data_IF_503524368975
#
_entry.id   IF_503524368975
#
_cell.length_a   1.000
_cell.length_b   1.000
_cell.length_c   1.000
_cell.angle_alpha   90.00
_cell.angle_beta   90.00
_cell.angle_gamma   90.00
#
_symmetry.space_group_name_H-M   'P 1'
#
loop_
_entity.id
_entity.type
_entity.pdbx_description
1 polymer ?
#
# COMPACT_ATOMS: atom_id res chain seq x y z
N UNK A 1 -3.78 -15.31 14.76
CA UNK A 1 -3.91 -13.28 15.02
C UNK A 1 -3.30 -13.38 16.50
N UNK A 2 -2.44 -12.20 16.33
CA UNK A 2 -1.64 -11.48 17.19
C UNK A 2 -1.79 -10.08 17.51
N UNK A 3 -1.73 -9.37 18.28
CA UNK A 3 -1.78 -7.42 18.63
C UNK A 3 -0.14 -7.40 18.92
N UNK A 4 0.51 -6.65 18.86
CA UNK A 4 1.17 -5.44 19.62
C UNK A 4 0.37 -4.35 20.17
N UNK A 5 0.62 -3.80 21.33
CA UNK A 5 0.45 -2.85 21.54
C UNK A 5 1.38 -2.08 22.69
N UNK A 6 1.59 -0.52 22.49
CA UNK A 6 2.73 -0.21 22.92
C UNK A 6 1.96 0.73 24.26
N UNK A 7 0.76 0.17 24.44
CA UNK A 7 -0.12 0.78 25.36
C UNK A 7 -0.09 0.03 26.61
N UNK A 8 -0.36 -1.44 25.82
CA UNK A 8 -0.57 -2.74 26.85
C UNK A 8 1.10 -2.75 27.44
N UNK A 9 1.98 -2.79 26.30
CA UNK A 9 3.43 -3.50 26.72
C UNK A 9 3.89 -4.42 26.05
N UNK A 10 3.08 -5.12 25.60
CA UNK A 10 3.00 -6.24 24.83
C UNK A 10 2.58 -6.53 23.46
N UNK A 11 2.78 -8.01 23.29
CA UNK A 11 2.00 -9.12 22.22
C UNK A 11 0.67 -9.60 23.30
N UNK A 12 -0.81 -9.48 22.67
CA UNK A 12 -1.60 -10.55 23.11
C UNK A 12 -1.92 -11.14 21.73
N UNK A 13 -2.59 -12.39 22.05
CA UNK A 13 -3.06 -13.11 20.55
C UNK A 13 -4.82 -13.23 21.47
N UNK A 14 -5.06 -12.47 22.34
CA UNK A 14 -6.53 -12.31 22.43
C UNK A 14 -7.36 -11.62 21.81
N UNK A 15 -8.42 -11.84 20.84
CA UNK A 15 -8.95 -11.12 20.48
C UNK A 15 -9.73 -9.71 21.25
N UNK A 16 -10.40 -9.79 22.47
CA UNK A 16 -10.82 -9.08 23.41
C UNK A 16 -10.05 -7.98 24.16
N UNK A 17 -9.12 -8.20 23.62
CA UNK A 17 -8.00 -7.20 24.63
C UNK A 17 -6.83 -6.64 23.24
N UNK A 18 -7.59 -6.60 21.74
CA UNK A 18 -7.03 -6.04 20.76
C UNK A 18 -7.54 -4.65 20.83
N UNK A 19 -7.23 -3.65 21.47
CA UNK A 19 -8.01 -2.55 21.92
C UNK A 19 -7.12 -1.27 21.26
N UNK A 20 -7.47 -0.20 20.94
CA UNK A 20 -7.40 1.29 21.34
C UNK A 20 -7.45 2.13 21.50
N UNK A 21 -6.58 2.28 22.98
CA UNK A 21 -7.43 3.72 23.89
C UNK A 21 -8.51 4.80 22.54
N UNK A 22 -9.76 5.00 23.09
CA UNK A 22 -10.77 6.13 22.72
C UNK A 22 -10.34 6.96 22.03
N UNK A 23 -9.38 7.72 23.76
CA UNK A 23 -8.31 8.96 23.15
C UNK A 23 -7.06 8.99 22.90
N UNK A 24 -6.86 7.87 22.03
CA UNK A 24 -5.70 7.99 21.15
C UNK A 24 -5.60 9.21 19.77
N UNK A 25 -5.22 10.05 19.78
CA UNK A 25 -5.59 10.92 18.70
C UNK A 25 -5.56 10.78 17.72
N UNK A 26 -5.04 9.29 17.21
CA UNK A 26 -5.16 9.26 15.49
C UNK A 26 -7.09 8.72 15.50
N UNK A 27 -7.67 8.15 16.76
CA UNK A 27 -8.67 7.81 16.66
C UNK A 27 -9.93 9.04 16.56
N UNK A 28 -10.07 9.78 17.22
CA UNK A 28 -10.65 10.92 17.14
C UNK A 28 -10.42 12.16 16.52
N UNK A 29 -8.62 12.03 16.45
CA UNK A 29 -8.56 13.01 15.30
C UNK A 29 -7.74 12.61 13.87
N UNK A 30 -7.82 11.69 13.76
CA UNK A 30 -6.61 10.86 12.69
C UNK A 30 -5.39 11.42 12.88
N UNK A 31 -4.80 11.78 13.49
CA UNK A 31 -3.23 12.43 13.94
C UNK A 31 -2.29 10.76 14.35
N UNK A 32 -2.52 9.83 12.91
CA UNK A 32 -1.69 8.79 12.58
C UNK A 32 -1.05 8.45 11.21
N UNK A 33 -0.39 7.43 11.47
CA UNK A 33 0.38 6.91 10.33
C UNK A 33 0.62 5.23 10.68
N UNK A 34 0.10 4.47 9.32
CA UNK A 34 0.50 3.35 9.05
C UNK A 34 1.12 2.78 7.99
N UNK A 35 1.85 1.57 8.08
CA UNK A 35 2.42 0.56 7.03
C UNK A 35 1.96 -0.83 6.88
N UNK A 36 2.01 -1.57 5.87
CA UNK A 36 1.45 -2.85 6.27
C UNK A 36 2.96 -3.72 4.95
N UNK A 37 3.00 -4.92 5.43
CA UNK A 37 3.97 -5.86 5.05
C UNK A 37 3.50 -6.97 4.84
N UNK A 38 3.74 -7.53 3.42
CA UNK A 38 3.15 -9.08 3.47
C UNK A 38 3.95 -9.92 4.34
N UNK A 39 3.40 -11.58 4.54
CA UNK A 39 4.02 -12.45 5.52
C UNK A 39 4.02 -13.29 3.92
N UNK A 40 4.79 -13.97 4.06
CA UNK A 40 4.82 -15.51 2.57
C UNK A 40 5.74 -16.01 3.24
N UNK A 41 5.21 -17.21 3.10
CA UNK A 41 6.38 -18.33 3.35
C UNK A 41 6.71 -18.02 4.57
N UNK A 42 6.34 -17.95 5.69
CA UNK A 42 7.19 -17.42 6.71
C UNK A 42 8.22 -16.26 7.00
N UNK A 43 8.31 -15.19 5.81
CA UNK A 43 8.69 -14.04 5.43
C UNK A 43 8.04 -12.97 5.87
N UNK A 44 8.36 -11.53 5.96
CA UNK A 44 7.73 -9.98 5.86
C UNK A 44 8.40 -9.82 4.68
N UNK A 45 8.00 -9.35 3.68
CA UNK A 45 8.22 -9.08 2.28
C UNK A 45 8.64 -7.34 2.53
N UNK A 46 9.45 -7.44 2.23
CA UNK A 46 9.61 -6.12 1.77
C UNK A 46 9.97 -4.89 3.60
N UNK A 47 9.65 -5.64 4.41
CA UNK A 47 9.52 -5.12 5.83
C UNK A 47 10.27 -4.11 5.99
N UNK A 48 11.79 -3.89 5.78
CA UNK A 48 12.57 -2.62 6.27
C UNK A 48 12.51 -1.76 4.99
N UNK A 49 11.77 -2.28 4.01
CA UNK A 49 11.24 -0.78 2.53
C UNK A 49 9.74 0.05 3.47
N UNK A 50 9.10 -1.23 3.54
CA UNK A 50 7.74 -0.57 4.46
C UNK A 50 7.90 0.24 5.63
N UNK A 51 8.98 -0.35 6.55
CA UNK A 51 9.42 0.19 8.10
C UNK A 51 10.34 2.01 7.36
N UNK A 52 10.67 2.17 6.61
CA UNK A 52 11.37 3.22 6.26
C UNK A 52 10.73 4.57 5.74
N UNK A 53 9.01 3.82 5.05
CA UNK A 53 7.86 4.64 4.73
C UNK A 53 6.99 5.09 5.97
N UNK A 54 7.04 4.18 6.58
CA UNK A 54 6.48 4.53 8.12
C UNK A 54 6.86 5.85 8.78
N UNK A 55 8.46 5.61 8.81
CA UNK A 55 9.42 6.85 10.03
C UNK A 55 9.41 7.96 8.94
N UNK A 56 9.32 7.84 7.46
CA UNK A 56 8.89 9.03 7.11
C UNK A 56 7.95 9.58 6.90
N UNK A 57 6.86 9.15 7.16
CA UNK A 57 5.18 9.39 7.36
C UNK A 57 5.36 9.89 8.32
N UNK A 58 5.54 9.26 9.72
CA UNK A 58 5.64 9.78 10.98
C UNK A 58 6.40 11.45 11.30
N UNK A 59 7.60 11.22 10.56
CA UNK A 59 8.57 12.85 10.46
C UNK A 59 7.66 13.71 9.83
N UNK A 60 6.65 13.42 9.07
CA UNK A 60 6.19 14.26 7.99
C UNK A 60 4.89 14.68 9.00
N UNK A 61 4.28 13.84 9.71
CA UNK A 61 2.93 14.06 10.52
C UNK A 61 3.51 14.69 12.16
N UNK A 62 4.64 14.68 12.62
CA UNK A 62 5.02 15.22 13.52
C UNK A 62 5.17 14.30 14.70
N UNK A 63 4.85 13.19 14.43
CA UNK A 63 5.19 12.05 15.56
C UNK A 63 6.07 11.11 15.29
N UNK A 64 6.06 11.57 16.93
CA UNK A 64 7.61 11.36 17.94
C UNK A 64 7.68 9.21 17.57
N UNK A 65 8.73 8.96 18.15
CA UNK A 65 8.68 7.38 17.90
C UNK A 65 8.73 7.33 19.17
N UNK A 66 8.12 6.26 19.95
CA UNK A 66 8.05 5.33 21.24
C UNK A 66 9.25 4.78 21.68
N UNK A 67 9.66 4.55 20.08
CA UNK A 67 11.30 3.09 20.11
C UNK A 67 12.18 3.75 19.10
N UNK A 68 13.24 3.48 19.01
CA UNK A 68 14.55 3.35 17.80
C UNK A 68 13.92 2.43 17.12
N UNK A 69 14.29 2.93 15.40
CA UNK A 69 13.96 2.10 14.51
C UNK A 69 14.38 0.35 14.58
N UNK A 70 14.91 -0.01 15.06
CA UNK A 70 15.86 -1.57 15.47
C UNK A 70 15.12 -2.16 15.96
N UNK A 71 14.21 -1.38 17.09
CA UNK A 71 13.49 -2.15 18.38
C UNK A 71 12.08 -2.08 17.62
N UNK A 72 11.39 -1.72 17.06
CA UNK A 72 10.47 -1.27 15.90
C UNK A 72 10.25 -2.40 15.05
N UNK A 73 11.26 -2.57 14.38
CA UNK A 73 11.42 -3.63 13.41
C UNK A 73 11.36 -5.04 14.20
N UNK A 74 12.03 -5.07 15.04
CA UNK A 74 12.01 -6.39 16.33
C UNK A 74 10.87 -6.66 16.88
N UNK A 75 10.03 -5.97 17.16
CA UNK A 75 8.37 -5.88 17.66
C UNK A 75 7.87 -6.29 16.62
N UNK A 76 7.59 -5.68 15.62
CA UNK A 76 7.35 -6.14 14.22
C UNK A 76 7.07 -7.73 13.64
N UNK A 77 8.58 -7.97 13.88
CA UNK A 77 9.14 -9.46 13.59
C UNK A 77 8.31 -10.38 14.77
N UNK A 78 8.68 -10.22 16.02
CA UNK A 78 8.22 -10.83 16.87
C UNK A 78 6.52 -10.83 16.75
N UNK A 79 5.94 -9.83 16.94
CA UNK A 79 4.42 -10.14 16.53
C UNK A 79 4.10 -11.08 15.88
N UNK A 80 4.59 -11.06 14.47
CA UNK A 80 4.22 -12.03 13.89
C UNK A 80 4.40 -13.54 14.40
N UNK A 81 6.19 -13.43 14.73
CA UNK A 81 6.17 -14.70 15.26
C UNK A 81 5.16 -15.49 16.31
N UNK A 82 4.95 -14.75 17.35
CA UNK A 82 4.32 -15.24 18.70
C UNK A 82 2.40 -15.45 17.57
N UNK A 83 1.83 -14.69 16.64
CA UNK A 83 1.25 -15.29 16.23
C UNK A 83 0.64 -16.74 15.38
N UNK A 84 2.19 -17.29 14.87
CA UNK A 84 2.33 -18.54 13.84
C UNK A 84 1.54 -18.63 12.67
N UNK A 85 1.76 -17.22 12.30
CA UNK A 85 0.85 -16.92 11.12
C UNK A 85 2.34 -16.68 9.59
N UNK A 86 2.22 -17.72 8.78
CA UNK A 86 2.94 -17.60 7.84
C UNK A 86 2.58 -17.12 6.24
N UNK A 87 1.22 -16.75 6.09
CA UNK A 87 0.88 -16.70 5.24
C UNK A 87 -0.27 -15.27 5.68
N UNK A 88 0.01 -14.33 5.32
CA UNK A 88 -1.33 -12.84 5.49
C UNK A 88 -0.17 -11.81 5.33
N UNK A 89 -0.51 -10.68 6.15
CA UNK A 89 -0.04 -9.42 6.25
C UNK A 89 0.30 -8.85 7.86
N UNK A 90 0.92 -8.17 8.26
CA UNK A 90 1.34 -7.24 9.08
C UNK A 90 1.21 -5.80 9.55
N UNK A 91 0.19 -5.20 9.70
CA UNK A 91 -0.39 -3.75 9.80
C UNK A 91 0.11 -3.28 10.64
N UNK A 92 0.62 -1.88 11.10
CA UNK A 92 1.00 -1.40 12.11
C UNK A 92 0.74 -0.31 11.93
N UNK A 93 0.99 0.69 13.08
CA UNK A 93 0.40 2.21 13.51
C UNK A 93 1.36 2.72 14.23
N UNK A 94 1.60 4.18 13.92
CA UNK A 94 2.26 4.94 15.03
C UNK A 94 1.39 6.03 14.97
N UNK A 95 0.75 6.44 16.32
CA UNK A 95 0.25 7.38 16.63
C UNK A 95 0.51 8.85 17.58
N UNK A 96 0.27 9.80 17.72
CA UNK A 96 0.86 10.86 18.67
C UNK A 96 0.20 9.87 20.08
N UNK A 97 -0.76 9.42 19.98
CA UNK A 97 -0.66 8.05 21.71
C UNK A 97 -1.99 9.32 22.54
N UNK A 98 -2.32 8.39 23.58
CA UNK A 98 -3.42 8.65 24.61
C UNK A 98 -3.32 10.06 24.72
N UNK A 99 -3.87 10.73 25.37
CA UNK A 99 -3.94 11.94 25.92
C UNK A 99 -5.32 12.62 26.11
N UNK A 100 -5.84 13.93 25.79
CA UNK A 100 -7.27 14.46 26.10
C UNK A 100 -7.81 14.44 24.90
N UNK A 101 -8.93 14.87 24.94
CA UNK A 101 -9.98 15.22 23.63
C UNK A 101 -9.96 16.04 22.92
N UNK A 102 -8.49 17.11 22.94
CA UNK A 102 -8.27 18.46 22.34
C UNK A 102 -7.75 18.48 20.77
N UNK A 103 -7.43 19.55 20.23
CA UNK A 103 -6.87 19.26 19.05
C UNK A 103 -5.52 19.51 19.02
N UNK A 104 -5.01 20.10 20.35
CA UNK A 104 -3.61 19.80 20.45
C UNK A 104 -2.82 18.73 21.21
N UNK A 105 -1.75 18.21 20.27
CA UNK A 105 -0.91 16.94 20.68
C UNK A 105 0.04 17.01 22.01
N UNK A 106 -0.24 18.46 22.47
CA UNK A 106 0.61 18.84 23.89
C UNK A 106 0.14 18.28 25.31
N UNK A 107 -1.39 17.32 24.96
CA UNK A 107 -1.85 16.66 25.93
C UNK A 107 -1.69 15.46 26.00
N UNK A 108 -0.73 14.67 24.88
CA UNK A 108 -0.32 13.48 24.54
C UNK A 108 0.83 13.36 24.98
N UNK A 109 1.02 12.54 26.28
CA UNK A 109 2.57 12.39 26.69
C UNK A 109 3.97 11.53 26.17
N UNK A 110 3.21 10.26 25.51
CA UNK A 110 3.65 9.64 24.52
C UNK A 110 3.03 9.37 23.27
N UNK A 111 4.06 8.98 22.22
CA UNK A 111 3.71 8.39 21.25
C UNK A 111 3.23 6.55 21.37
N UNK A 112 2.27 6.27 20.42
CA UNK A 112 1.84 4.97 20.77
C UNK A 112 2.89 4.11 19.23
N UNK A 113 2.62 2.94 19.19
CA UNK A 113 2.80 2.24 18.78
C UNK A 113 2.11 0.87 18.64
N UNK A 114 1.29 0.60 16.99
CA UNK A 114 0.04 -0.33 17.60
C UNK A 114 0.69 -1.79 16.13
N UNK A 115 0.65 -2.80 16.26
CA UNK A 115 0.79 -3.51 14.89
C UNK A 115 -0.46 -4.77 15.23
N UNK A 116 -0.89 -5.55 13.80
CA UNK A 116 -1.75 -6.62 14.09
C UNK A 116 -0.97 -7.74 12.73
N UNK A 117 -1.64 -8.69 13.15
CA UNK A 117 -1.28 -9.82 12.38
C UNK A 117 -2.76 -10.40 11.97
N UNK A 118 -2.58 -9.85 10.36
CA UNK A 118 -4.23 -10.83 9.67
C UNK A 118 -3.68 -11.64 9.06
N UNK A 119 -4.16 -12.81 9.07
CA UNK A 119 -4.01 -14.15 8.39
C UNK A 119 -4.57 -13.97 6.95
N UNK A 120 -3.98 -14.24 6.27
CA UNK A 120 -4.41 -14.67 4.27
C UNK A 120 -4.97 -16.12 4.48
N UNK A 121 -5.48 -16.23 3.42
CA UNK A 121 -6.35 -16.97 3.08
C UNK A 121 -5.59 -17.95 1.51
N UNK A 122 -5.31 -16.80 0.93
CA UNK A 122 -4.95 -16.73 -0.49
C UNK A 122 -4.07 -16.16 -0.97
N UNK A 123 -2.69 -16.30 -2.11
CA UNK A 123 -2.53 -15.43 -3.10
C UNK A 123 -4.16 -14.15 -3.85
N UNK A 124 -4.13 -13.46 -4.27
CA UNK A 124 -4.79 -12.47 -5.01
C UNK A 124 -5.19 -12.97 -6.39
N UNK A 125 -6.27 -13.60 -6.76
CA UNK A 125 -6.91 -13.97 -8.23
C UNK A 125 -6.20 -12.58 -9.17
N UNK A 126 -5.76 -12.94 -10.22
CA UNK A 126 -5.43 -12.22 -11.45
C UNK A 126 -6.68 -11.53 -12.33
N UNK A 127 -7.79 -11.66 -12.12
CA UNK A 127 -9.08 -11.45 -12.78
C UNK A 127 -9.11 -9.91 -13.16
N UNK A 128 -9.38 -9.22 -14.53
CA UNK A 128 -9.22 -8.35 -15.17
C UNK A 128 -10.53 -7.62 -14.16
N UNK A 129 -10.31 -6.60 -14.23
CA UNK A 129 -11.48 -5.18 -13.35
C UNK A 129 -11.73 -4.21 -14.06
N UNK A 130 -12.44 -3.28 -13.73
CA UNK A 130 -13.00 -2.33 -14.52
C UNK A 130 -12.99 -1.15 -13.20
N UNK A 131 -12.38 -0.50 -13.55
CA UNK A 131 -12.37 1.01 -12.89
C UNK A 131 -13.03 2.13 -13.19
N UNK A 132 -13.20 3.31 -12.70
CA UNK A 132 -14.13 4.41 -13.20
C UNK A 132 -12.94 5.60 -12.39
N UNK A 133 -13.04 6.70 -13.14
CA UNK A 133 -12.53 8.17 -12.66
C UNK A 133 -13.11 8.77 -11.72
N UNK A 134 -12.47 8.91 -10.12
CA UNK A 134 -13.78 8.92 -9.00
C UNK A 134 -13.60 10.61 -9.24
N UNK A 135 -15.32 11.05 -8.76
CA UNK A 135 -15.07 12.26 -8.46
C UNK A 135 -15.61 12.75 -7.34
N UNK A 136 -14.83 11.56 -6.30
CA UNK A 136 -14.05 12.06 -4.86
C UNK A 136 -12.86 12.67 -5.08
N UNK A 137 -12.25 14.23 -4.86
CA UNK A 137 -11.16 14.62 -4.64
C UNK A 137 -10.10 13.40 -4.02
N UNK A 138 -9.15 13.94 -4.40
CA UNK A 138 -7.73 13.25 -3.57
C UNK A 138 -7.53 14.05 -2.61
N UNK A 139 -6.58 13.52 -2.10
CA UNK A 139 -5.61 13.78 -0.47
C UNK A 139 -4.94 15.72 -1.67
N UNK A 140 -4.80 16.14 -0.69
CA UNK A 140 -3.31 16.93 -1.19
C UNK A 140 -2.18 16.57 -1.54
N UNK A 141 -1.24 16.83 -2.13
CA UNK A 141 -0.16 16.52 -1.92
C UNK A 141 0.54 15.98 -0.97
N UNK A 142 0.81 16.47 0.02
CA UNK A 142 1.29 16.59 1.47
C UNK A 142 0.56 15.64 2.51
N UNK A 143 -0.36 15.35 2.19
CA UNK A 143 -0.87 14.58 3.04
C UNK A 143 -1.30 12.75 1.57
N UNK A 144 -1.28 12.62 0.64
CA UNK A 144 -1.17 11.66 -0.29
C UNK A 144 -0.02 10.93 0.04
N UNK A 145 1.51 11.69 -0.29
CA UNK A 145 2.76 11.01 -0.23
C UNK A 145 3.15 10.46 1.08
N UNK A 146 2.19 10.83 2.10
CA UNK A 146 2.32 10.52 4.01
C UNK A 146 1.28 9.21 3.65
N UNK A 147 1.72 8.02 4.29
CA UNK A 147 0.83 6.93 4.53
C UNK A 147 -0.10 7.26 6.09
N UNK A 148 -0.55 7.83 6.15
CA UNK A 148 -1.81 8.71 7.01
C UNK A 148 -3.04 7.36 6.88
N UNK A 149 -3.66 7.65 8.53
CA UNK A 149 -5.04 7.13 8.80
C UNK A 149 -5.97 7.98 8.37
N UNK A 150 -6.05 9.40 7.92
CA UNK A 150 -7.24 9.42 7.04
C UNK A 150 -7.69 9.10 6.09
N UNK A 151 -8.29 8.25 5.62
CA UNK A 151 -9.04 7.54 4.60
C UNK A 151 -10.10 7.28 4.23
N UNK A 152 -11.01 8.65 4.91
CA UNK A 152 -12.31 9.22 4.34
C UNK A 152 -12.05 9.15 2.95
N UNK A 153 -11.28 10.04 2.45
CA UNK A 153 -11.65 10.07 0.91
C UNK A 153 -11.33 8.77 0.24
N UNK A 154 -10.54 7.46 0.65
CA UNK A 154 -9.76 6.25 0.08
C UNK A 154 -11.57 5.73 -0.14
N UNK A 155 -11.92 5.74 1.17
CA UNK A 155 -13.41 4.49 2.11
C UNK A 155 -14.23 5.55 0.05
N UNK A 156 -14.60 6.76 0.24
CA UNK A 156 -15.66 7.25 -0.38
C UNK A 156 -15.35 7.20 -1.78
N UNK A 157 -14.21 7.14 -2.03
CA UNK A 157 -13.78 6.81 -3.45
C UNK A 157 -13.92 5.14 -3.86
N UNK A 158 -13.82 4.20 -3.11
CA UNK A 158 -14.12 3.20 -3.16
C UNK A 158 -15.27 2.64 -3.26
N UNK A 159 -16.50 3.19 -2.47
CA UNK A 159 -17.92 3.20 -2.30
C UNK A 159 -18.70 3.71 -3.86
N UNK A 160 -18.09 4.60 -4.05
CA UNK A 160 -18.41 5.34 -5.54
C UNK A 160 -18.43 4.58 -6.21
N UNK A 161 -16.92 4.00 -6.69
CA UNK A 161 -16.51 2.91 -7.70
C UNK A 161 -17.71 1.83 -7.95
N UNK A 162 -18.24 1.29 -6.26
CA UNK A 162 -18.71 -0.05 -6.40
C UNK A 162 -20.45 0.23 -6.82
N UNK A 163 -20.78 1.26 -5.99
CA UNK A 163 -21.95 1.74 -6.72
C UNK A 163 -21.99 2.21 -8.46
N UNK A 164 -20.94 2.37 -9.41
CA UNK A 164 -20.76 2.22 -10.59
C UNK A 164 -20.52 1.17 -11.00
N UNK A 165 -20.36 -0.04 -10.33
CA UNK A 165 -20.18 -1.66 -10.90
C UNK A 165 -18.48 -1.66 -11.43
N UNK A 166 -18.33 -0.78 -10.82
CA UNK A 166 -16.20 -0.46 -10.73
C UNK A 166 -15.77 -1.23 -9.59
N UNK A 167 -13.83 -1.95 -9.58
CA UNK A 167 -13.72 -2.33 -8.40
C UNK A 167 -12.86 -1.07 -7.61
N UNK A 168 -12.62 -0.33 -8.37
CA UNK A 168 -11.79 1.41 -7.71
C UNK A 168 -11.96 2.22 -7.95
N UNK A 169 -12.26 3.57 -7.70
CA UNK A 169 -11.89 4.92 -8.44
C UNK A 169 -10.11 5.07 -8.64
N UNK A 170 -10.33 5.95 -9.76
CA UNK A 170 -8.79 6.16 -10.02
C UNK A 170 -8.62 8.15 -10.15
N UNK A 171 -8.34 8.76 -9.15
CA UNK A 171 -8.00 10.52 -9.07
C UNK A 171 -6.78 10.43 -10.24
N UNK A 172 -7.02 12.08 -10.37
CA UNK A 172 -6.70 12.44 -10.81
C UNK A 172 -5.92 13.68 -9.83
N UNK A 173 -4.96 14.38 -10.46
CA UNK A 173 -4.20 15.41 -9.67
C UNK A 173 -4.84 16.79 -9.88
N UNK A 174 -4.56 17.98 -8.93
CA UNK A 174 -5.11 19.15 -9.34
C UNK A 174 -4.89 20.18 -10.70
N UNK A 175 -3.85 19.15 -11.85
CA UNK A 175 -3.45 19.57 -12.72
C UNK A 175 -4.19 18.52 -13.95
N UNK A 176 -4.77 17.63 -13.64
CA UNK A 176 -5.47 16.55 -14.11
C UNK A 176 -4.64 15.53 -14.67
N UNK A 177 -3.51 15.13 -14.14
CA UNK A 177 -2.95 14.17 -14.95
C UNK A 177 -3.32 13.19 -13.64
N UNK A 178 -3.48 11.65 -14.05
CA UNK A 178 -3.49 10.52 -13.17
C UNK A 178 -2.68 10.35 -12.20
N UNK A 179 -3.39 9.90 -11.60
CA UNK A 179 -2.82 10.26 -9.62
C UNK A 179 -2.72 8.58 -9.64
N UNK A 180 -3.78 7.88 -8.61
CA UNK A 180 -3.14 6.79 -7.98
C UNK A 180 -4.74 6.50 -7.85
N UNK A 181 -5.13 4.93 -7.17
CA UNK A 181 -6.23 4.54 -6.46
C UNK A 181 -6.10 4.38 -4.66
N UNK A 182 -7.35 4.14 -4.74
CA UNK A 182 -7.86 4.49 -2.89
C UNK A 182 -6.52 3.87 -1.86
N UNK A 183 -5.63 3.00 -2.66
CA UNK A 183 -5.06 2.04 -2.01
C UNK A 183 -4.09 1.35 -2.73
N UNK A 184 -3.74 1.61 -4.15
CA UNK A 184 -2.82 1.19 -4.89
C UNK A 184 -2.33 1.94 -5.76
N UNK A 185 -1.28 2.17 -6.47
CA UNK A 185 -0.52 3.06 -7.91
C UNK A 185 -1.30 2.17 -9.31
N UNK A 186 -1.30 2.87 -10.00
CA UNK A 186 -1.64 2.79 -11.59
C UNK A 186 -0.26 2.88 -12.07
N UNK A 187 -0.24 1.38 -12.85
CA UNK A 187 0.58 1.81 -14.24
C UNK A 187 0.20 1.32 -15.64
N UNK A 188 0.84 1.42 -16.64
CA UNK A 188 0.57 1.23 -18.03
C UNK A 188 1.23 1.15 -19.12
N UNK A 189 0.81 0.22 -19.65
CA UNK A 189 1.71 -0.32 -20.78
C UNK A 189 1.46 0.48 -22.39
N UNK A 190 2.52 0.93 -22.97
CA UNK A 190 1.91 2.10 -24.10
C UNK A 190 1.71 0.94 -25.46
N UNK A 191 1.61 1.39 -26.62
CA UNK A 191 1.73 1.00 -27.73
C UNK A 191 3.02 0.62 -28.36
N UNK A 192 4.22 1.30 -27.58
CA UNK A 192 5.48 1.81 -27.74
C UNK A 192 6.32 0.48 -27.26
N UNK A 193 5.77 -0.02 -26.12
CA UNK A 193 5.71 -1.47 -25.43
C UNK A 193 6.41 -0.41 -24.13
N UNK A 194 6.29 0.41 -23.88
CA UNK A 194 6.88 1.25 -22.62
C UNK A 194 6.32 1.11 -21.45
N UNK A 195 6.35 0.71 -19.97
CA UNK A 195 6.20 0.45 -19.09
C UNK A 195 5.92 2.48 -18.40
N UNK A 196 4.85 2.82 -18.52
CA UNK A 196 4.74 4.36 -17.44
C UNK A 196 3.78 4.04 -16.38
N UNK A 197 4.16 4.97 -15.33
CA UNK A 197 3.85 5.23 -13.90
C UNK A 197 3.83 6.34 -13.84
N UNK A 198 2.43 6.94 -12.83
CA UNK A 198 2.70 8.36 -12.41
C UNK A 198 3.82 8.88 -11.05
N UNK A 199 4.62 10.11 -11.26
CA UNK A 199 5.49 10.36 -10.08
C UNK A 199 5.00 9.62 -8.91
N UNK A 200 5.68 9.74 -8.18
CA UNK A 200 5.53 9.11 -6.63
C UNK A 200 5.56 10.75 -5.49
N UNK A 201 5.88 12.25 -6.92
CA UNK A 201 5.10 13.36 -5.39
C UNK A 201 4.20 13.84 -5.64
N UNK A 202 2.91 13.34 -6.00
CA UNK A 202 1.86 14.01 -5.53
C UNK A 202 0.73 12.98 -5.09
N UNK A 203 1.43 11.55 -4.96
CA UNK A 203 0.81 10.25 -4.44
C UNK A 203 1.76 9.11 -3.79
N UNK A 204 1.36 8.25 -3.08
CA UNK A 204 2.27 7.27 -2.53
C UNK A 204 2.82 6.49 -2.64
N UNK A 205 4.71 6.80 -2.59
CA UNK A 205 5.68 6.03 -3.02
C UNK A 205 4.84 4.45 -2.48
N UNK A 206 4.76 3.67 -3.50
CA UNK A 206 4.56 2.28 -3.00
C UNK A 206 5.82 1.68 -2.82
N UNK A 207 5.48 0.92 -2.01
CA UNK A 207 7.00 -0.78 -2.27
C UNK A 207 6.52 -1.21 -3.49
N UNK A 208 5.43 -1.77 -3.44
CA UNK A 208 5.25 -2.73 -4.34
C UNK A 208 5.09 -1.99 -5.54
N UNK A 209 4.54 -0.76 -6.08
CA UNK A 209 4.66 0.19 -7.72
C UNK A 209 7.00 0.40 -7.68
N UNK A 210 7.32 0.33 -6.70
CA UNK A 210 8.57 0.47 -7.02
C UNK A 210 9.81 -0.63 -7.09
N UNK A 211 8.97 -2.09 -6.29
CA UNK A 211 9.70 -3.70 -6.59
C UNK A 211 9.04 -3.69 -8.27
N UNK A 212 7.77 -3.37 -8.21
CA UNK A 212 7.67 -3.63 -10.09
C UNK A 212 8.72 -2.81 -10.96
N UNK A 213 8.93 -1.89 -10.38
CA UNK A 213 9.94 -0.84 -11.66
C UNK A 213 11.66 -2.16 -11.61
N UNK A 214 11.75 -2.22 -10.53
CA UNK A 214 12.79 -2.80 -10.37
C UNK A 214 12.75 -4.28 -10.90
N UNK A 215 11.87 -4.95 -11.19
CA UNK A 215 11.64 -6.24 -11.68
C UNK A 215 11.21 -6.33 -12.91
N UNK A 216 10.56 -5.14 -13.46
CA UNK A 216 10.22 -4.79 -15.10
C UNK A 216 11.25 -4.77 -15.70
N UNK A 217 12.73 -4.20 -15.11
CA UNK A 217 14.06 -4.42 -16.03
C UNK A 217 14.40 -6.26 -16.40
N UNK A 218 13.69 -6.68 -16.15
CA UNK A 218 13.66 -8.68 -16.44
C UNK A 218 13.22 -8.40 -17.95
N UNK A 219 11.73 -8.02 -17.57
CA UNK A 219 11.23 -8.08 -18.78
C UNK A 219 11.61 -6.87 -20.16
N UNK A 220 12.68 -5.95 -20.08
CA UNK A 220 13.20 -5.47 -21.07
C UNK A 220 14.12 -6.50 -21.68
N UNK A 221 14.93 -7.18 -20.44
CA UNK A 221 15.99 -7.96 -21.18
C UNK A 221 15.43 -9.32 -22.21
N UNK A 222 14.32 -9.72 -21.76
CA UNK A 222 13.41 -10.32 -22.69
C UNK A 222 12.44 -9.70 -23.77
N UNK A 223 12.73 -9.09 -23.91
CA UNK A 223 11.68 -7.65 -25.36
C UNK A 223 10.42 -8.01 -24.97
N UNK A 224 9.88 -7.95 -23.50
CA UNK A 224 8.33 -8.08 -23.64
C UNK A 224 8.00 -6.25 -23.37
N UNK A 225 8.96 -5.28 -22.97
CA UNK A 225 8.52 -3.83 -23.04
C UNK A 225 9.89 -3.57 -23.28
N UNK A 226 9.99 -2.32 -23.88
CA UNK A 226 11.51 -1.53 -24.48
C UNK A 226 11.87 -0.62 -24.04
N UNK A 227 10.94 -0.11 -22.37
CA UNK A 227 11.50 0.89 -21.15
C UNK A 227 10.29 0.97 -19.99
N UNK A 228 11.30 1.69 -19.33
CA UNK A 228 10.23 2.53 -18.10
C UNK A 228 10.15 3.61 -18.17
N UNK A 229 8.85 4.25 -17.58
CA UNK A 229 9.15 5.78 -17.61
C UNK A 229 8.14 6.40 -16.28
N UNK A 230 8.29 7.24 -15.61
CA UNK A 230 8.29 7.62 -14.55
C UNK A 230 7.43 8.89 -15.31
N UNK A 231 6.21 9.86 -15.44
CA UNK A 231 5.96 11.12 -15.73
C UNK A 231 4.61 11.59 -15.65
N UNK A 232 4.29 12.50 -15.82
CA UNK A 232 2.52 12.64 -16.02
C UNK A 232 2.03 11.71 -16.97
N UNK A 233 0.82 11.47 -16.79
CA UNK A 233 0.48 10.36 -17.37
C UNK A 233 -1.20 11.06 -17.74
N UNK A 234 -1.68 11.68 -19.05
CA UNK A 234 -2.93 12.06 -19.19
C UNK A 234 -4.02 10.75 -19.12
N UNK A 235 -5.47 11.36 -18.96
CA UNK A 235 -6.25 10.17 -18.74
C UNK A 235 -6.57 9.76 -20.05
N UNK A 236 -6.31 10.34 -21.16
CA UNK A 236 -6.43 10.34 -22.66
C UNK A 236 -5.21 9.25 -23.23
N UNK A 237 -4.01 9.54 -22.54
CA UNK A 237 -3.02 8.41 -22.69
C UNK A 237 -3.19 7.34 -21.90
N UNK A 238 -3.31 7.11 -20.92
CA UNK A 238 -4.06 5.96 -19.99
C UNK A 238 -5.14 4.92 -20.82
N UNK A 239 -5.97 6.03 -21.06
CA UNK A 239 -6.98 5.06 -21.96
C UNK A 239 -6.57 4.25 -23.01
N UNK A 240 -5.35 4.85 -23.94
CA UNK A 240 -4.78 4.69 -24.97
C UNK A 240 -4.08 3.63 -24.67
N UNK A 241 -3.71 3.61 -23.53
CA UNK A 241 -2.36 2.23 -23.46
C UNK A 241 -3.08 1.08 -23.49
N UNK A 242 -2.24 -0.09 -23.86
CA UNK A 242 -2.40 -1.44 -24.88
C UNK A 242 -2.64 -2.38 -23.41
N UNK A 243 -2.22 -1.87 -21.83
CA UNK A 243 -2.67 -2.65 -20.40
C UNK A 243 -2.50 -1.68 -19.76
N UNK A 244 -3.32 -1.44 -18.66
CA UNK A 244 -3.34 -0.65 -17.31
C UNK A 244 -3.32 -1.73 -16.47
N UNK A 245 -2.83 -1.43 -15.63
CA UNK A 245 -2.80 -2.39 -14.15
C UNK A 245 -2.97 -1.47 -12.56
N UNK A 246 -3.46 -2.11 -11.69
CA UNK A 246 -3.25 -1.79 -10.49
C UNK A 246 -2.25 -2.27 -9.62
N UNK A 247 -1.67 -1.27 -8.57
CA UNK A 247 -0.41 -2.31 -7.47
C UNK A 247 -0.04 -1.97 -6.59
N UNK A 248 -0.13 -2.90 -5.83
CA UNK A 248 -0.13 -2.93 -3.91
C UNK A 248 -0.06 -3.94 -3.31
N UNK A 249 0.31 -4.25 -2.18
CA UNK A 249 0.59 -5.07 -1.49
C UNK A 249 -0.76 -5.89 -1.07
N UNK A 250 -2.08 -5.84 -1.10
CA UNK A 250 -3.08 -6.46 -1.03
C UNK A 250 -3.81 -7.23 -2.19
N UNK A 251 -3.16 -6.31 -3.61
CA UNK A 251 -3.76 -6.90 -4.97
C UNK A 251 -2.28 -7.24 -5.87
N UNK A 252 -1.15 -7.34 -5.61
CA UNK A 252 0.15 -7.60 -6.16
C UNK A 252 0.13 -6.82 -7.50
N UNK A 253 -0.57 -6.87 -8.43
CA UNK A 253 -0.70 -6.50 -9.56
C UNK A 253 -1.87 -7.13 -10.20
N UNK A 254 -2.73 -6.02 -10.40
CA UNK A 254 -4.61 -6.44 -11.10
C UNK A 254 -4.42 -5.88 -12.34
N UNK A 255 -4.84 -6.80 -13.62
CA UNK A 255 -5.48 -6.37 -14.68
C UNK A 255 -6.58 -5.04 -14.96
N UNK A 256 -6.45 -4.50 -15.28
CA UNK A 256 -7.63 -3.20 -15.64
C UNK A 256 -8.09 -3.76 -17.13
N UNK A 257 -9.16 -3.96 -17.29
CA UNK A 257 -10.12 -4.09 -18.36
C UNK A 257 -10.72 -2.84 -19.42
N UNK A 258 -11.30 -2.03 -18.23
CA UNK A 258 -11.96 -1.02 -18.60
C UNK A 258 -12.00 0.09 -17.84
N UNK A 259 -12.26 1.38 -18.51
CA UNK A 259 -11.74 2.63 -17.86
C UNK A 259 -12.80 3.62 -18.05
N UNK A 260 -13.87 3.61 -16.89
CA UNK A 260 -15.35 4.39 -17.53
C UNK A 260 -15.77 3.51 -18.40
N UNK A 261 -15.87 4.00 -19.53
CA UNK A 261 -16.69 3.65 -20.89
C UNK A 261 -15.98 3.26 -21.68
N UNK A 262 -14.19 3.51 -22.16
CA UNK A 262 -13.30 3.14 -22.35
C UNK A 262 -12.62 1.55 -22.31
N UNK A 263 -12.82 0.68 -23.07
CA UNK A 263 -11.81 -0.73 -22.99
C UNK A 263 -10.12 -0.81 -23.21
N UNK A 264 -9.60 -0.62 -22.14
CA UNK A 264 -7.96 -0.34 -22.56
C UNK A 264 -8.00 -1.94 -22.91
N UNK A 265 -6.92 -1.75 -24.21
CA UNK A 265 -6.73 -2.58 -24.91
C UNK A 265 -7.48 -3.40 -25.91
N UNK A 266 -7.59 -4.38 -25.60
CA UNK A 266 -8.36 -5.73 -26.15
C UNK A 266 -9.92 -5.95 -24.92
N UNK A 267 -9.92 -5.60 -24.05
CA UNK A 267 -10.61 -6.24 -22.86
C UNK A 267 -10.38 -7.23 -22.26
N UNK A 268 -8.52 -7.77 -22.51
CA UNK A 268 -8.20 -8.95 -21.79
C UNK A 268 -7.02 -9.15 -20.66
N UNK A 269 -6.92 -9.63 -19.50
CA UNK A 269 -5.52 -9.54 -19.01
C UNK A 269 -4.65 -9.71 -19.96
N UNK A 270 -3.77 -8.52 -19.94
CA UNK A 270 -2.62 -8.58 -20.89
C UNK A 270 -0.95 -9.38 -20.52
N UNK A 271 -0.17 -9.54 -21.03
CA UNK A 271 0.58 -10.28 -20.88
C UNK A 271 1.65 -9.62 -19.41
N UNK A 272 2.34 -8.47 -19.50
CA UNK A 272 2.38 -7.94 -19.04
C UNK A 272 2.40 -7.48 -17.75
N UNK A 273 1.40 -7.44 -17.26
CA UNK A 273 0.56 -7.51 -16.20
C UNK A 273 0.47 -8.72 -15.33
N UNK A 274 0.63 -9.85 -16.34
CA UNK A 274 0.40 -10.97 -15.79
C UNK A 274 2.14 -11.46 -15.52
N UNK A 275 2.95 -10.98 -16.40
CA UNK A 275 4.81 -11.39 -15.88
C UNK A 275 4.87 -10.51 -14.54
N UNK A 276 4.40 -9.38 -14.48
CA UNK A 276 4.83 -8.94 -13.65
C UNK A 276 4.26 -9.61 -12.02
N UNK A 277 2.84 -9.55 -12.19
CA UNK A 277 2.37 -10.64 -11.03
C UNK A 277 3.37 -11.71 -10.52
N UNK A 278 3.16 -11.95 -11.81
CA UNK A 278 4.20 -13.55 -11.24
C UNK A 278 6.00 -13.44 -10.89
N UNK A 279 5.97 -12.37 -10.90
CA UNK A 279 7.77 -12.10 -10.97
C UNK A 279 7.38 -11.44 -9.40
N UNK A 280 6.90 -10.83 -9.20
CA UNK A 280 6.57 -10.28 -8.01
C UNK A 280 5.74 -11.36 -6.62
N UNK A 281 5.15 -12.24 -6.89
CA UNK A 281 5.43 -13.41 -6.15
C UNK A 281 6.04 -14.24 -6.00
N UNK A 282 7.50 -14.39 -7.19
CA UNK A 282 8.54 -15.52 -6.89
C UNK A 282 9.70 -14.64 -6.23
N UNK A 283 9.88 -13.14 -5.93
CA UNK A 283 10.38 -12.33 -5.73
C UNK A 283 10.18 -12.59 -4.05
N UNK A 284 8.69 -12.82 -3.61
CA UNK A 284 8.12 -13.27 -2.33
C UNK A 284 8.48 -14.44 -1.78
N UNK A 285 8.52 -15.38 -2.62
CA UNK A 285 8.60 -16.72 -2.45
C UNK A 285 10.23 -16.87 -2.65
N UNK A 286 10.75 -16.60 -2.87
CA UNK A 286 12.48 -17.15 -3.71
C UNK A 286 13.21 -15.78 -3.76
N UNK A 287 12.93 -14.82 -3.78
CA UNK A 287 13.47 -13.63 -3.66
C UNK A 287 14.90 -13.36 -2.47
N UNK A 288 15.48 -12.44 -2.88
CA UNK A 288 17.05 -11.91 -1.96
C UNK A 288 16.45 -11.88 -0.35
N UNK A 289 17.83 -12.12 0.42
CA UNK A 289 17.81 -11.55 1.93
C UNK A 289 17.58 -10.47 2.28
N UNK A 290 17.31 -9.17 1.25
CA UNK A 290 17.20 -7.57 1.01
C UNK A 290 15.82 -7.51 1.29
N UNK A 291 14.47 -8.60 0.69
CA UNK A 291 13.45 -8.45 0.12
C UNK A 291 12.98 -9.13 1.27
N UNK A 292 13.51 -10.35 1.83
CA UNK A 292 12.94 -11.16 2.31
C UNK A 292 13.37 -11.21 4.18
N UNK A 293 12.69 -10.86 5.33
CA UNK A 293 12.95 -10.93 6.13
C UNK A 293 12.11 -11.62 7.20
N UNK A 294 13.25 -13.14 7.03
CA UNK A 294 12.98 -14.42 8.15
C UNK A 294 12.01 -14.14 9.48
N UNK A 295 11.06 -14.74 9.86
CA UNK A 295 10.43 -14.70 10.81
C UNK A 295 11.07 -15.35 11.59
N UNK A 296 11.67 -15.53 13.14
CA UNK A 296 12.07 -16.73 14.21
C UNK A 296 10.64 -17.48 14.55
N UNK A 297 9.80 -18.38 14.05
CA UNK A 297 8.87 -19.10 14.88
C UNK A 297 9.33 -19.94 15.82
#
# INVERSE_FOLDING_TARGET
MAMFSSIFGGITTDPAAMVIPMDDHMVHRGHGVFDTAAIMDGHLYELDQHLDRLLRSASMAKIGLPFDRSTIRNILINTVSASKCTQGSLRYWLSVGPGDFQLSSSGCPKPALYAIVIEGRSLPDQKGVRVITSSIPMKSPEFAIMKNVNYLPNALSKVEAEENGAFVGIWLDNEGYVAEGPNMNVAFVTADKELMMPHFDKILSGCTAKRVLVLAEKLIGEGMIDGIRLGNVSVEQGKMADEMMLIGSGIIVKPVLQWDKHIIGDGKEGPVAKALFDLIVEDMQSGPASVRVPVPY
#
